data_IF_219355922303
#
_entry.id   IF_219355922303
#
_cell.length_a   1.000
_cell.length_b   1.000
_cell.length_c   1.000
_cell.angle_alpha   90.00
_cell.angle_beta   90.00
_cell.angle_gamma   90.00
#
_symmetry.space_group_name_H-M   'P 1'
#
loop_
_entity.id
_entity.type
_entity.pdbx_description
1 polymer ?
#
# COMPACT_ATOMS: atom_id res chain seq x y z
N UNK A 1 -19.81 26.24 -10.98
CA UNK A 1 -18.29 26.44 -11.28
C UNK A 1 -17.45 25.98 -9.38
N UNK A 2 -18.05 27.20 -8.37
CA UNK A 2 -17.24 26.89 -7.26
C UNK A 2 -17.64 25.24 -6.59
N UNK A 3 -18.60 24.87 -6.53
CA UNK A 3 -18.78 23.53 -6.22
C UNK A 3 -18.15 22.42 -6.85
N UNK A 4 -17.60 22.57 -7.88
CA UNK A 4 -16.60 21.65 -8.72
C UNK A 4 -15.47 21.66 -8.14
N UNK A 5 -14.96 22.96 -8.14
CA UNK A 5 -13.32 23.26 -8.14
C UNK A 5 -12.91 22.75 -6.66
N UNK A 6 -14.21 22.69 -5.90
CA UNK A 6 -13.67 22.28 -4.56
C UNK A 6 -13.48 20.86 -4.06
N UNK A 7 -14.58 20.14 -4.52
CA UNK A 7 -14.55 18.83 -4.60
C UNK A 7 -13.39 18.37 -5.28
N UNK A 8 -13.37 18.96 -6.27
CA UNK A 8 -11.83 18.33 -7.26
C UNK A 8 -10.48 19.02 -6.54
N UNK A 9 -10.55 20.39 -5.22
CA UNK A 9 -9.67 19.95 -4.78
C UNK A 9 -9.13 19.13 -3.25
N UNK A 10 -10.49 18.79 -2.51
CA UNK A 10 -10.63 17.79 -1.90
C UNK A 10 -10.19 16.13 -2.35
N UNK A 11 -10.18 16.14 -3.58
CA UNK A 11 -10.00 14.95 -3.96
C UNK A 11 -8.62 14.72 -4.22
N UNK A 12 -7.70 15.74 -4.96
CA UNK A 12 -6.61 16.13 -5.02
C UNK A 12 -5.73 15.69 -3.51
N UNK A 13 -6.15 16.46 -2.85
CA UNK A 13 -5.99 16.85 -1.38
C UNK A 13 -5.81 15.13 -0.94
N UNK A 14 -7.33 14.50 -1.04
CA UNK A 14 -7.36 12.96 -0.29
C UNK A 14 -6.81 11.96 -1.39
N UNK A 15 -6.44 12.16 -2.46
CA UNK A 15 -5.58 11.33 -3.18
C UNK A 15 -4.12 11.33 -3.05
N UNK A 16 -3.31 12.57 -2.60
CA UNK A 16 -1.81 12.79 -1.79
C UNK A 16 -2.17 11.94 -0.40
N UNK A 17 -2.67 11.87 0.37
CA UNK A 17 -3.10 11.53 1.66
C UNK A 17 -2.40 10.27 1.36
N UNK A 18 -3.44 9.61 0.21
CA UNK A 18 -3.29 8.02 0.51
C UNK A 18 -1.33 7.60 -0.02
N UNK A 19 -0.97 8.24 -0.95
CA UNK A 19 0.43 8.17 -0.62
C UNK A 19 1.17 8.78 0.01
N UNK A 20 0.75 9.77 0.84
CA UNK A 20 1.77 10.17 1.97
C UNK A 20 1.73 9.36 3.18
N UNK A 21 0.58 8.96 3.68
CA UNK A 21 -0.13 8.23 4.73
C UNK A 21 -0.72 6.78 4.51
N UNK A 22 -0.84 6.36 3.07
CA UNK A 22 -1.28 4.81 3.19
C UNK A 22 0.02 3.99 4.26
N UNK A 23 1.19 4.14 4.16
CA UNK A 23 1.23 2.92 4.88
C UNK A 23 0.91 2.76 6.16
N UNK A 24 0.25 3.54 6.80
CA UNK A 24 0.01 3.45 7.95
C UNK A 24 -1.47 2.94 8.30
N UNK A 25 -2.39 2.46 6.91
CA UNK A 25 -3.32 1.58 6.67
C UNK A 25 -2.74 0.22 6.60
N UNK A 26 -1.97 -0.22 6.07
CA UNK A 26 -1.29 -1.01 5.37
C UNK A 26 -1.33 -2.36 6.58
N UNK A 27 -1.39 -3.56 6.13
CA UNK A 27 -1.32 -4.21 6.88
C UNK A 27 0.06 -5.42 7.19
N UNK A 28 0.93 -4.97 7.88
CA UNK A 28 2.82 -4.76 7.96
C UNK A 28 3.02 -5.98 9.52
N UNK A 29 1.85 -5.67 10.23
CA UNK A 29 1.76 -6.53 11.36
C UNK A 29 1.75 -8.15 11.20
N UNK A 30 2.32 -8.83 10.91
CA UNK A 30 1.90 -10.78 10.53
C UNK A 30 0.93 -11.01 12.13
N UNK A 31 1.41 -10.62 13.38
CA UNK A 31 0.51 -10.73 14.16
C UNK A 31 -1.03 -10.73 14.42
N UNK A 32 -1.37 -9.79 13.67
CA UNK A 32 -2.51 -9.27 13.25
C UNK A 32 -3.36 -8.20 14.08
N UNK A 33 -2.19 -6.99 14.61
CA UNK A 33 -2.75 -5.87 15.15
C UNK A 33 -2.96 -4.82 14.07
N UNK A 34 -4.66 -4.04 14.65
CA UNK A 34 -5.09 -3.39 13.37
C UNK A 34 -4.26 -1.86 12.87
N UNK A 35 -3.67 -1.56 11.78
CA UNK A 35 -2.87 -0.25 11.55
C UNK A 35 -3.58 0.54 12.29
N UNK A 36 -2.57 1.88 12.86
CA UNK A 36 -3.28 2.70 13.44
C UNK A 36 -4.21 3.67 12.72
N UNK A 37 -4.59 3.50 11.17
CA UNK A 37 -5.01 4.67 10.56
C UNK A 37 -4.61 6.25 10.59
N UNK A 38 -4.98 7.04 9.57
CA UNK A 38 -4.83 8.38 9.85
C UNK A 38 -6.02 9.18 9.58
N UNK A 39 -5.99 10.29 10.08
CA UNK A 39 -7.51 10.94 10.05
C UNK A 39 -7.40 11.39 8.26
N UNK A 40 -6.45 12.09 7.64
CA UNK A 40 -6.41 12.45 6.70
C UNK A 40 -6.78 11.07 5.48
N UNK A 41 -7.03 9.48 5.84
CA UNK A 41 -7.59 8.80 5.31
C UNK A 41 -8.79 8.61 5.47
N UNK A 42 -9.45 9.41 6.05
CA UNK A 42 -11.10 9.79 6.10
C UNK A 42 -11.36 11.10 5.47
N UNK A 43 -12.05 10.49 3.99
CA UNK A 43 -12.72 11.63 3.73
C UNK A 43 -13.15 13.12 3.82
N UNK A 44 -14.11 12.79 4.94
CA UNK A 44 -15.25 13.53 6.09
C UNK A 44 -13.86 14.84 6.55
N UNK A 45 -12.50 14.36 6.54
CA UNK A 45 -11.64 15.21 7.17
C UNK A 45 -11.30 16.00 5.77
N UNK A 46 -11.59 16.09 4.67
CA UNK A 46 -11.72 17.17 3.43
C UNK A 46 -12.76 17.74 3.32
N UNK A 47 -13.63 17.19 3.99
CA UNK A 47 -15.71 17.89 4.09
C UNK A 47 -15.89 16.91 2.86
N UNK A 48 -15.64 16.12 2.70
CA UNK A 48 -16.44 15.50 1.28
C UNK A 48 -17.11 14.52 1.49
N UNK A 49 -17.18 13.32 0.98
CA UNK A 49 -17.65 12.23 1.13
C UNK A 49 -17.66 11.01 -0.35
N UNK A 50 -17.59 9.34 -0.06
CA UNK A 50 -17.16 8.65 -1.22
C UNK A 50 -18.21 8.80 -2.30
N UNK A 51 -19.68 9.02 -1.70
CA UNK A 51 -20.76 9.51 -2.26
C UNK A 51 -20.52 10.50 -4.04
N UNK A 52 -20.14 11.63 -2.70
CA UNK A 52 -20.12 12.90 -3.99
C UNK A 52 -18.42 12.48 -4.98
N UNK A 53 -17.82 11.72 -4.25
CA UNK A 53 -16.57 11.60 -5.24
C UNK A 53 -16.49 10.76 -6.21
N UNK A 54 -18.11 9.50 -6.33
CA UNK A 54 -18.21 8.55 -6.87
C UNK A 54 -18.90 9.09 -8.25
N UNK A 55 -19.58 10.63 -8.33
CA UNK A 55 -20.69 11.18 -9.19
C UNK A 55 -19.23 12.25 -10.06
N UNK A 56 -18.20 12.12 -9.68
CA UNK A 56 -17.32 12.59 -9.86
C UNK A 56 -16.11 11.80 -11.31
N UNK A 57 -15.92 12.03 -12.48
CA UNK A 57 -15.40 11.56 -13.44
C UNK A 57 -14.00 11.61 -13.01
N UNK A 58 -13.23 10.71 -12.94
CA UNK A 58 -11.48 10.76 -12.72
C UNK A 58 -10.75 11.61 -13.67
N UNK A 59 -11.41 11.98 -15.05
CA UNK A 59 -10.64 12.89 -16.08
C UNK A 59 -10.69 14.13 -15.45
N UNK A 60 -11.27 14.53 -14.30
CA UNK A 60 -11.00 16.09 -13.80
C UNK A 60 -9.46 16.10 -13.35
N UNK A 61 -8.83 14.91 -13.04
CA UNK A 61 -7.23 14.88 -12.08
C UNK A 61 -6.75 13.70 -12.75
N UNK A 62 -7.28 13.10 -14.32
CA UNK A 62 -6.13 12.24 -15.09
C UNK A 62 -6.87 12.04 -16.16
N UNK A 63 -5.64 12.32 -17.12
CA UNK A 63 -6.10 12.50 -18.50
C UNK A 63 -6.21 11.14 -18.81
N UNK A 64 -6.18 9.94 -18.58
CA UNK A 64 -6.12 8.44 -18.82
C UNK A 64 -7.70 8.06 -18.26
N UNK A 65 -8.68 8.78 -17.43
CA UNK A 65 -9.54 8.85 -16.54
C UNK A 65 -11.33 8.60 -16.90
N UNK A 66 -10.93 8.24 -18.25
CA UNK A 66 -12.43 8.84 -18.75
C UNK A 66 -12.96 7.95 -18.45
N UNK A 67 -13.36 6.53 -17.96
CA UNK A 67 -14.26 5.66 -18.22
C UNK A 67 -14.34 5.55 -16.38
N UNK A 68 -13.85 5.65 -15.36
CA UNK A 68 -13.76 5.82 -13.90
C UNK A 68 -14.52 6.54 -13.11
N UNK A 69 -14.94 6.48 -12.39
CA UNK A 69 -15.20 8.02 -11.22
C UNK A 69 -13.57 8.13 -10.01
N UNK A 70 -13.93 8.91 -9.41
CA UNK A 70 -13.31 9.44 -8.40
C UNK A 70 -13.12 8.36 -7.21
N UNK A 71 -13.72 8.27 -6.90
CA UNK A 71 -13.53 6.67 -5.87
C UNK A 71 -12.89 5.26 -6.55
N UNK A 72 -13.35 5.31 -7.72
CA UNK A 72 -12.64 3.87 -8.22
C UNK A 72 -11.37 4.43 -7.98
N UNK A 73 -10.66 5.26 -8.40
CA UNK A 73 -9.40 5.64 -7.79
C UNK A 73 -8.82 5.51 -7.11
N UNK A 74 -9.87 6.04 -5.97
CA UNK A 74 -9.40 6.09 -4.33
C UNK A 74 -9.17 4.39 -3.90
N UNK A 75 -10.45 3.52 -4.77
CA UNK A 75 -10.10 2.30 -4.24
C UNK A 75 -8.51 1.55 -5.18
N UNK A 76 -8.17 1.95 -5.93
CA UNK A 76 -6.97 1.38 -6.61
C UNK A 76 -5.69 2.21 -5.98
N UNK A 77 -6.02 3.24 -5.12
CA UNK A 77 -5.16 3.83 -4.47
C UNK A 77 -4.77 2.98 -3.05
N UNK A 78 -5.91 2.96 -2.49
CA UNK A 78 -5.88 1.96 -1.54
C UNK A 78 -5.27 0.92 -1.56
N UNK A 79 -5.86 -0.03 -2.67
CA UNK A 79 -5.07 -1.06 -2.83
C UNK A 79 -3.63 -1.37 -2.86
N UNK A 80 -3.14 0.08 -3.81
CA UNK A 80 -1.54 0.46 -3.51
C UNK A 80 -1.39 0.85 -2.53
N UNK A 81 -1.49 1.41 -1.49
CA UNK A 81 -0.89 2.17 -0.64
C UNK A 81 -1.03 1.33 0.28
N UNK A 82 -2.25 0.36 0.62
CA UNK A 82 -2.77 0.28 2.10
C UNK A 82 -2.37 -1.60 2.11
N UNK A 83 -1.67 -2.16 1.75
CA UNK A 83 -2.04 -3.77 1.03
C UNK A 83 -0.59 -4.34 2.27
N UNK A 84 -0.17 -5.00 2.12
CA UNK A 84 0.56 -5.80 2.58
C UNK A 84 2.10 -5.37 2.74
N UNK A 85 2.68 -4.29 2.01
CA UNK A 85 3.13 -3.21 1.94
C UNK A 85 3.54 -1.86 2.22
N UNK A 86 4.09 -1.28 3.17
CA UNK A 86 3.91 0.17 3.52
C UNK A 86 5.25 0.69 3.04
N UNK A 87 4.31 1.81 2.22
CA UNK A 87 5.63 2.61 1.24
C UNK A 87 5.74 3.93 2.02
N UNK A 88 6.91 4.38 2.37
CA UNK A 88 7.40 5.48 2.18
C UNK A 88 8.31 6.25 1.83
N UNK A 89 8.30 7.34 0.70
CA UNK A 89 8.67 7.64 0.02
C UNK A 89 8.73 9.35 -0.77
N UNK A 90 7.05 9.69 0.08
CA UNK A 90 6.80 11.08 -0.67
C UNK A 90 7.88 12.10 0.54
N UNK A 91 8.68 12.02 1.53
CA UNK A 91 9.71 12.34 2.04
C UNK A 91 10.71 13.06 1.39
N UNK A 92 10.93 12.04 -0.22
CA UNK A 92 12.34 12.38 -0.56
C UNK A 92 12.17 13.94 -1.35
N UNK A 93 13.36 14.34 -1.67
CA UNK A 93 13.59 16.12 -2.23
C UNK A 93 13.21 15.43 -3.54
N UNK A 94 13.94 14.48 -4.19
CA UNK A 94 14.32 14.59 -5.85
C UNK A 94 12.28 13.96 -6.31
N UNK A 95 12.26 15.15 -7.28
CA UNK A 95 10.75 14.74 -7.52
C UNK A 95 11.24 13.44 -8.98
N UNK A 96 11.91 13.62 -9.55
CA UNK A 96 12.38 12.52 -10.21
C UNK A 96 11.85 11.35 -9.40
N UNK A 97 12.67 10.94 -8.45
CA UNK A 97 12.66 9.56 -7.63
C UNK A 97 11.55 9.57 -7.10
N UNK A 98 10.38 10.72 -6.42
CA UNK A 98 9.45 10.25 -5.82
C UNK A 98 8.38 9.93 -7.10
N UNK A 99 8.19 10.28 -8.39
CA UNK A 99 7.76 9.90 -9.62
C UNK A 99 8.03 8.26 -9.59
N UNK A 100 8.68 8.39 -10.01
CA UNK A 100 9.73 6.36 -10.50
C UNK A 100 8.69 5.84 -9.40
N UNK A 101 8.83 6.30 -7.94
CA UNK A 101 8.11 5.03 -7.17
C UNK A 101 6.90 5.02 -7.05
N UNK A 102 6.05 6.27 -7.19
CA UNK A 102 4.24 6.56 -7.13
C UNK A 102 4.17 5.70 -8.58
N UNK A 103 5.17 5.45 -9.63
CA UNK A 103 4.54 4.70 -11.40
C UNK A 103 5.07 3.16 -10.66
N UNK A 104 5.81 2.36 -10.06
CA UNK A 104 6.02 1.73 -9.45
C UNK A 104 4.95 0.83 -8.50
N UNK A 105 4.82 1.55 -7.45
CA UNK A 105 3.48 1.55 -6.69
C UNK A 105 2.18 1.26 -7.28
N UNK A 106 1.63 2.05 -7.84
CA UNK A 106 0.92 2.72 -9.05
C UNK A 106 0.49 1.39 -10.17
N UNK A 107 1.31 1.13 -10.46
CA UNK A 107 1.49 -0.05 -11.86
C UNK A 107 1.39 -1.43 -10.98
N UNK A 108 1.25 -1.51 -9.54
CA UNK A 108 0.97 -2.80 -8.85
C UNK A 108 2.29 -3.83 -9.33
N UNK A 109 2.95 -3.29 -9.69
CA UNK A 109 4.35 -4.09 -9.72
C UNK A 109 4.93 -5.18 -8.67
N UNK A 110 4.68 -4.51 -7.97
CA UNK A 110 5.18 -5.66 -6.52
C UNK A 110 4.56 -6.27 -5.95
N UNK A 111 3.43 -6.58 -6.34
CA UNK A 111 2.26 -7.42 -5.68
C UNK A 111 1.62 -7.85 -7.12
N UNK A 112 2.08 -8.25 -8.43
CA UNK A 112 1.45 -9.25 -8.87
C UNK A 112 1.85 -10.79 -8.43
N UNK A 113 1.10 -11.22 -8.48
CA UNK A 113 1.10 -13.06 -8.13
C UNK A 113 2.48 -13.44 -9.00
N UNK A 114 3.43 -14.62 -7.67
CA UNK A 114 4.67 -15.08 -8.35
C UNK A 114 3.76 -16.41 -9.37
N UNK A 115 4.95 -16.59 -10.35
CA UNK A 115 5.17 -17.29 -10.98
C UNK A 115 5.06 -18.90 -10.28
N UNK A 116 4.07 -19.77 -11.28
CA UNK A 116 3.60 -20.95 -10.16
C UNK A 116 5.05 -21.82 -9.52
N UNK A 117 6.29 -21.98 -10.53
CA UNK A 117 7.61 -22.37 -10.31
C UNK A 117 8.34 -21.44 -9.41
N UNK A 118 8.17 -19.94 -9.02
CA UNK A 118 8.71 -19.24 -8.45
C UNK A 118 8.14 -19.26 -6.82
N UNK A 119 6.71 -19.23 -6.68
CA UNK A 119 5.76 -19.73 -5.48
C UNK A 119 6.60 -21.00 -4.43
N UNK A 120 6.59 -22.51 -5.50
CA UNK A 120 7.28 -23.29 -5.28
C UNK A 120 8.50 -23.11 -4.68
N UNK A 121 9.31 -22.93 -5.31
CA UNK A 121 10.66 -22.43 -4.81
C UNK A 121 11.03 -21.38 -3.49
N UNK A 122 10.05 -20.41 -3.54
CA UNK A 122 10.03 -19.38 -2.61
C UNK A 122 9.30 -19.99 -1.06
N UNK A 123 8.43 -21.51 -1.34
CA UNK A 123 8.43 -22.48 -0.32
C UNK A 123 9.16 -23.49 -0.21
N UNK A 124 9.69 -23.30 -0.52
CA UNK A 124 11.02 -23.98 -0.54
C UNK A 124 12.42 -23.97 0.53
N UNK A 125 12.46 -22.86 0.15
CA UNK A 125 13.26 -21.93 0.55
C UNK A 125 12.68 -21.70 1.92
N UNK A 126 11.52 -21.15 2.44
CA UNK A 126 11.14 -20.98 3.87
C UNK A 126 11.29 -22.51 4.63
N UNK A 127 10.85 -23.53 3.90
CA UNK A 127 10.86 -24.78 4.79
C UNK A 127 12.40 -25.28 5.32
N UNK A 128 13.43 -25.00 4.19
CA UNK A 128 14.83 -25.20 4.79
C UNK A 128 15.53 -24.09 5.51
N UNK A 129 14.99 -22.91 6.00
CA UNK A 129 15.33 -22.04 6.63
C UNK A 129 14.65 -22.78 8.25
N UNK A 130 12.98 -23.00 7.95
CA UNK A 130 12.40 -23.48 9.04
C UNK A 130 13.05 -24.67 9.62
N UNK A 131 13.25 -25.48 8.31
CA UNK A 131 14.15 -26.39 9.21
C UNK A 131 15.50 -27.19 9.83
N UNK A 132 15.90 -25.68 9.12
CA UNK A 132 17.25 -25.86 9.89
C UNK A 132 17.58 -25.51 11.22
N UNK A 133 16.50 -23.92 11.89
CA UNK A 133 16.50 -23.82 13.11
C UNK A 133 15.54 -24.62 14.18
N UNK A 134 14.55 -25.51 13.69
CA UNK A 134 14.26 -26.48 14.13
C UNK A 134 15.70 -27.97 14.42
N UNK A 135 16.10 -28.09 13.66
CA UNK A 135 17.48 -28.97 13.61
C UNK A 135 18.51 -28.90 14.62
N UNK A 136 18.53 -27.23 14.93
CA UNK A 136 19.67 -26.45 15.72
C UNK A 136 19.23 -26.26 17.01
N UNK A 137 17.84 -26.24 17.05
CA UNK A 137 16.88 -26.09 18.62
C UNK A 137 17.27 -27.50 19.08
N UNK A 138 16.99 -28.72 18.65
CA UNK A 138 17.25 -30.36 18.91
C UNK A 138 18.48 -30.10 19.24
N UNK A 139 19.48 -30.25 18.52
CA UNK A 139 20.96 -30.35 18.22
C UNK A 139 21.49 -30.06 19.33
N UNK A 140 21.79 -28.65 19.89
CA UNK A 140 22.67 -27.58 20.34
C UNK A 140 21.60 -26.72 21.55
N UNK A 141 20.91 -27.82 22.57
CA UNK A 141 20.89 -26.83 23.98
C UNK A 141 21.21 -26.09 24.35
N UNK A 142 21.21 -25.40 24.89
CA UNK A 142 21.22 -24.25 26.02
C UNK A 142 22.42 -23.07 25.47
N UNK A 143 22.92 -23.91 23.44
CA UNK A 143 23.25 -22.83 22.94
C UNK A 143 22.51 -21.74 22.81
N UNK A 144 23.09 -20.48 22.88
CA UNK A 144 22.65 -19.25 21.69
C UNK A 144 22.88 -19.22 20.59
N UNK A 145 21.30 -19.48 19.76
CA UNK A 145 21.36 -19.32 18.35
C UNK A 145 21.22 -17.96 17.64
N UNK A 146 20.44 -16.85 18.02
CA UNK A 146 19.99 -16.15 17.57
C UNK A 146 18.76 -16.27 16.78
N UNK A 147 17.67 -17.00 16.58
CA UNK A 147 16.70 -17.56 15.68
C UNK A 147 16.40 -16.70 15.18
N UNK A 148 16.22 -16.70 13.61
CA UNK A 148 15.57 -16.36 12.54
C UNK A 148 13.85 -16.30 12.13
N UNK A 149 13.21 -16.94 13.40
CA UNK A 149 12.15 -17.76 13.65
C UNK A 149 10.68 -16.53 13.34
N UNK A 150 10.25 -16.32 12.62
CA UNK A 150 9.47 -14.82 11.98
C UNK A 150 9.20 -14.64 10.86
#
# INVERSE_FOLDING_TARGET
MRRLLRAVAHATSFIQAYRVHGHQLSTIDPLGSEPPGHPQLDPSFFGTSVEELRELPASLLFENGHDESLADVLQRLQQAYCGTIGYEFEHLEDPSVVRWHRDQVESGTHTQPLKPGDRVRLLQRLTEVESLEQFLHRSYLGQKRFSIEG
#
